data_IF_076828729899
#
_entry.id   IF_076828729899
#
_cell.length_a   1.000
_cell.length_b   1.000
_cell.length_c   1.000
_cell.angle_alpha   90.00
_cell.angle_beta   90.00
_cell.angle_gamma   90.00
#
_symmetry.space_group_name_H-M   'P 1'
#
loop_
_entity.id
_entity.type
_entity.pdbx_description
1 polymer ?
#
# COMPACT_ATOMS: atom_id res chain seq x y z
N UNK A 1 -9.91 3.22 -20.49
CA UNK A 1 -9.41 3.58 -18.67
C UNK A 1 -8.36 4.54 -18.89
N UNK A 2 -7.03 4.32 -19.53
CA UNK A 2 -5.78 5.35 -19.51
C UNK A 2 -5.89 6.71 -19.98
N UNK A 3 -6.69 6.68 -20.84
CA UNK A 3 -7.42 8.28 -22.07
C UNK A 3 -7.97 9.29 -20.90
N UNK A 4 -9.05 8.31 -19.97
CA UNK A 4 -9.50 9.11 -18.96
C UNK A 4 -8.68 9.36 -17.70
N UNK A 5 -8.09 8.70 -16.91
CA UNK A 5 -6.98 8.90 -16.10
C UNK A 5 -5.91 10.40 -16.38
N UNK A 6 -5.76 10.46 -17.90
CA UNK A 6 -4.84 11.37 -18.36
C UNK A 6 -5.86 12.57 -18.57
N UNK A 7 -6.81 12.46 -19.09
CA UNK A 7 -7.65 13.95 -18.71
C UNK A 7 -8.27 14.33 -17.23
N UNK A 8 -7.82 13.96 -16.64
CA UNK A 8 -7.95 14.09 -15.06
C UNK A 8 -6.55 14.33 -14.58
N UNK A 9 -5.42 14.33 -15.19
CA UNK A 9 -4.51 14.42 -14.39
C UNK A 9 -4.03 13.43 -13.58
N UNK A 10 -4.37 12.21 -13.31
CA UNK A 10 -4.20 11.38 -12.42
C UNK A 10 -3.01 10.17 -12.67
N UNK A 11 -1.80 10.76 -12.13
CA UNK A 11 -0.39 9.53 -12.22
C UNK A 11 -0.63 8.80 -11.45
N UNK A 12 0.32 7.74 -12.57
CA UNK A 12 0.62 6.26 -11.73
C UNK A 12 1.42 6.24 -10.77
N UNK A 13 1.01 6.05 -9.60
CA UNK A 13 1.78 5.42 -8.75
C UNK A 13 3.08 4.81 -8.49
N UNK A 14 2.47 3.47 -8.55
CA UNK A 14 2.99 2.04 -9.27
C UNK A 14 3.43 1.94 -11.29
N UNK A 15 5.24 1.56 -10.73
CA UNK A 15 5.67 0.95 -11.32
C UNK A 15 4.94 0.23 -12.49
N UNK A 16 5.66 0.75 -14.02
CA UNK A 16 5.00 -0.45 -15.08
C UNK A 16 5.83 -1.43 -14.89
N UNK A 17 5.41 -3.03 -15.22
CA UNK A 17 6.03 -3.76 -15.24
C UNK A 17 7.03 -4.27 -16.21
N UNK A 18 8.01 -4.76 -15.92
CA UNK A 18 9.00 -4.75 -17.21
C UNK A 18 8.81 -5.52 -18.38
N UNK A 19 7.92 -6.40 -18.51
CA UNK A 19 7.33 -7.16 -19.79
C UNK A 19 6.04 -6.00 -20.25
N UNK A 20 5.28 -5.39 -19.25
CA UNK A 20 4.14 -4.29 -20.23
C UNK A 20 5.45 -3.54 -20.94
N UNK A 21 6.65 -2.74 -20.22
CA UNK A 21 7.30 -1.84 -20.65
C UNK A 21 8.30 -2.24 -21.88
N UNK A 22 8.35 -3.59 -21.88
CA UNK A 22 9.27 -4.31 -23.28
C UNK A 22 7.79 -4.54 -24.15
N UNK A 23 6.68 -4.99 -24.15
CA UNK A 23 5.25 -5.17 -24.77
C UNK A 23 5.29 -3.41 -25.69
N UNK A 24 5.37 -2.80 -24.79
CA UNK A 24 5.27 -1.38 -25.47
C UNK A 24 6.24 -0.84 -26.03
N UNK A 25 7.59 -1.23 -26.30
CA UNK A 25 8.53 -0.50 -26.73
C UNK A 25 8.90 -1.68 -28.01
N UNK A 26 7.94 -2.71 -28.34
CA UNK A 26 8.06 -3.75 -29.29
C UNK A 26 7.16 -3.20 -30.27
N UNK A 27 6.00 -2.31 -30.11
CA UNK A 27 5.04 -1.59 -30.74
C UNK A 27 5.36 -0.31 -31.18
N UNK A 28 6.58 -0.12 -30.98
CA UNK A 28 7.31 1.26 -31.27
C UNK A 28 5.96 2.46 -31.17
N UNK A 29 5.76 2.91 -32.41
CA UNK A 29 5.14 4.68 -32.21
C UNK A 29 3.09 3.73 -31.51
N UNK A 30 3.42 3.18 -31.72
CA UNK A 30 1.71 2.02 -31.85
C UNK A 30 1.59 1.50 -29.97
N UNK A 31 3.08 1.63 -29.46
CA UNK A 31 3.02 1.74 -28.24
C UNK A 31 2.59 2.77 -27.11
N UNK A 32 2.74 3.71 -27.29
CA UNK A 32 2.45 4.56 -26.65
C UNK A 32 3.35 5.35 -25.75
N UNK A 33 2.78 6.71 -24.75
CA UNK A 33 4.08 7.19 -23.85
C UNK A 33 4.17 6.21 -23.09
N UNK A 34 5.47 6.00 -22.31
CA UNK A 34 5.51 5.77 -21.11
C UNK A 34 5.08 6.05 -20.09
N UNK A 35 5.16 4.81 -19.07
CA UNK A 35 4.40 5.46 -17.80
C UNK A 35 5.24 6.05 -16.82
N UNK A 36 5.15 7.69 -16.49
CA UNK A 36 6.25 7.78 -15.13
C UNK A 36 5.47 7.56 -14.02
N UNK A 37 6.41 7.16 -13.05
CA UNK A 37 5.85 7.05 -11.78
C UNK A 37 7.52 7.83 -11.06
N UNK A 38 7.08 8.29 -9.68
CA UNK A 38 8.07 8.39 -8.47
C UNK A 38 8.32 7.48 -7.39
N UNK A 39 9.81 6.85 -8.26
CA UNK A 39 9.94 5.64 -7.24
C UNK A 39 10.41 6.16 -5.60
N UNK A 40 10.64 7.42 -4.74
CA UNK A 40 10.68 7.38 -3.79
C UNK A 40 9.23 7.69 -2.86
N UNK A 41 8.28 7.86 -3.54
CA UNK A 41 6.82 8.03 -3.55
C UNK A 41 6.19 6.60 -3.47
N UNK A 42 6.68 5.62 -4.44
CA UNK A 42 5.94 4.24 -3.87
C UNK A 42 7.04 3.61 -2.67
N UNK A 43 8.39 3.72 -2.44
CA UNK A 43 8.85 3.11 -1.62
C UNK A 43 8.26 3.29 -0.72
N UNK A 44 7.56 4.22 -0.57
CA UNK A 44 6.54 4.98 1.21
C UNK A 44 5.63 4.15 1.37
N UNK A 45 5.20 3.55 0.39
CA UNK A 45 4.04 2.14 0.83
C UNK A 45 4.46 0.94 1.29
N UNK A 46 5.61 0.59 1.72
CA UNK A 46 6.53 -0.42 2.42
C UNK A 46 5.96 -0.16 3.81
N UNK A 47 5.91 1.10 4.50
CA UNK A 47 5.88 2.02 5.83
C UNK A 47 4.20 1.60 5.80
N UNK A 48 3.03 1.60 5.01
CA UNK A 48 2.40 1.54 5.16
C UNK A 48 1.69 -0.43 5.35
N UNK A 49 2.31 -1.36 4.31
CA UNK A 49 2.59 -2.60 4.67
C UNK A 49 3.11 -3.24 5.34
N UNK A 50 4.31 -2.28 6.18
CA UNK A 50 4.60 -2.99 7.50
C UNK A 50 3.64 -2.68 8.76
N UNK A 51 3.00 -1.69 8.34
CA UNK A 51 1.78 -0.57 9.54
C UNK A 51 0.77 -2.67 10.00
N UNK A 52 0.12 -2.61 8.26
CA UNK A 52 -0.64 -3.47 8.63
C UNK A 52 -0.23 -5.00 9.15
N UNK A 53 1.23 -5.72 8.50
CA UNK A 53 1.82 -6.76 8.68
C UNK A 53 1.72 -6.72 10.23
N UNK A 54 2.17 -6.01 10.97
CA UNK A 54 2.37 -5.94 12.29
C UNK A 54 1.07 -5.87 13.09
N UNK A 55 -0.09 -5.53 12.62
CA UNK A 55 -1.64 -5.81 12.62
C UNK A 55 -2.16 -7.07 12.66
N UNK A 56 -1.87 -7.21 11.48
CA UNK A 56 -2.44 -8.96 11.01
C UNK A 56 -1.77 -10.06 11.88
N UNK A 57 -0.39 -9.69 12.32
CA UNK A 57 0.09 -10.70 13.21
C UNK A 57 0.12 -11.04 14.17
N UNK A 58 -0.04 -9.58 15.09
CA UNK A 58 -0.59 -10.00 16.04
C UNK A 58 -1.72 -11.25 16.65
N UNK A 59 -1.68 -11.78 17.61
CA UNK A 59 -2.12 -13.19 17.82
C UNK A 59 -3.51 -12.83 17.94
N UNK A 60 -4.08 -11.57 18.90
CA UNK A 60 -5.19 -11.14 19.35
C UNK A 60 -6.11 -10.97 18.55
N UNK A 61 -5.66 -10.56 16.67
CA UNK A 61 -6.80 -10.47 15.94
C UNK A 61 -5.82 -11.35 15.01
N UNK A 62 -5.10 -12.21 14.83
CA UNK A 62 -4.57 -13.27 13.58
C UNK A 62 -5.65 -14.40 13.97
N UNK A 63 -5.64 -14.70 15.28
CA UNK A 63 -6.45 -16.19 15.66
C UNK A 63 -8.36 -15.94 15.46
N UNK A 64 -8.37 -14.70 15.42
CA UNK A 64 -10.13 -14.16 15.39
C UNK A 64 -11.11 -14.75 16.25
N UNK A 65 -10.31 -14.37 17.59
CA UNK A 65 -11.07 -15.02 18.91
C UNK A 65 -12.60 -14.09 19.51
N UNK A 66 -12.58 -13.13 18.60
CA UNK A 66 -13.67 -12.01 18.38
C UNK A 66 -15.09 -12.48 18.09
N UNK A 67 -15.90 -12.80 19.07
CA UNK A 67 -17.00 -13.12 18.72
C UNK A 67 -18.56 -11.91 18.14
N UNK A 68 -17.80 -10.64 17.81
CA UNK A 68 -18.84 -9.47 17.43
C UNK A 68 -17.98 -8.74 16.89
N UNK A 69 -18.29 -7.81 15.48
CA UNK A 69 -17.64 -6.93 14.74
C UNK A 69 -17.23 -5.81 16.01
N UNK A 70 -17.85 -5.60 17.05
CA UNK A 70 -17.29 -4.50 18.16
C UNK A 70 -15.98 -4.57 18.58
N UNK A 71 -15.81 -6.18 19.20
CA UNK A 71 -15.01 -6.81 19.80
C UNK A 71 -13.83 -6.80 19.04
N UNK A 72 -13.93 -6.80 17.52
CA UNK A 72 -13.01 -6.67 16.89
C UNK A 72 -12.80 -5.48 16.49
N UNK A 73 -13.65 -4.60 16.78
CA UNK A 73 -12.74 -3.05 16.07
C UNK A 73 -11.97 -2.83 17.18
N UNK A 74 -12.32 -2.86 18.59
CA UNK A 74 -11.55 -2.59 19.83
C UNK A 74 -10.13 -3.16 19.54
N UNK A 75 -9.97 -4.54 19.55
CA UNK A 75 -9.08 -5.07 19.22
C UNK A 75 -8.16 -4.29 17.99
N UNK A 76 -8.65 -3.74 17.27
CA UNK A 76 -7.98 -3.21 15.98
C UNK A 76 -7.37 -1.66 16.54
N UNK A 77 -8.54 -1.21 17.39
CA UNK A 77 -8.29 0.22 18.28
C UNK A 77 -6.79 -0.17 19.16
N UNK A 78 -7.06 -1.02 19.64
CA UNK A 78 -6.13 -1.17 20.73
C UNK A 78 -4.72 -1.51 20.46
N UNK A 79 -4.55 -1.97 19.30
CA UNK A 79 -3.71 -2.46 18.32
C UNK A 79 -2.47 -1.34 18.05
N UNK A 80 -3.51 -0.54 17.48
CA UNK A 80 -3.40 0.74 16.87
C UNK A 80 -2.49 1.42 17.99
N UNK A 81 -2.99 1.68 18.82
CA UNK A 81 -2.94 2.69 20.12
C UNK A 81 -1.53 1.81 20.40
N UNK A 82 -0.93 0.88 20.75
CA UNK A 82 -0.37 0.14 21.39
C UNK A 82 1.46 0.88 20.34
N UNK A 83 0.76 0.17 19.17
CA UNK A 83 1.90 0.66 18.08
C UNK A 83 2.10 1.81 17.86
N UNK A 84 1.07 2.95 18.17
CA UNK A 84 1.35 4.55 18.49
C UNK A 84 2.12 5.04 19.39
N UNK A 85 1.90 4.35 20.55
CA UNK A 85 2.57 4.70 22.01
C UNK A 85 4.03 4.03 21.85
N UNK A 86 4.34 3.07 21.23
CA UNK A 86 5.78 2.14 21.16
C UNK A 86 6.56 3.47 20.48
N UNK A 87 5.99 4.32 19.12
CA UNK A 87 6.44 5.38 18.43
C UNK A 87 6.79 6.88 19.40
N UNK A 88 5.94 7.02 20.55
CA UNK A 88 6.03 8.13 21.29
C UNK A 88 7.11 8.04 22.62
N UNK A 89 7.21 6.70 23.04
CA UNK A 89 8.54 6.39 23.76
C UNK A 89 9.97 6.45 23.22
N UNK A 90 10.84 6.81 23.47
CA UNK A 90 11.89 7.09 23.26
C UNK A 90 12.47 5.26 23.95
N UNK A 91 13.00 4.30 23.32
CA UNK A 91 13.79 3.27 23.62
C UNK A 91 14.43 3.93 24.85
N UNK A 92 14.38 3.55 26.31
CA UNK A 92 15.49 3.51 27.16
C UNK A 92 16.66 2.60 27.49
#
# INVERSE_FOLDING_TARGET
NRAYLRRRGITAVIPEKADQAANRKRKGSAGGRPVTFDPDRYKRRNHVERCFQKIKTWRGLATRYDKSPESYTAGLHLRGSIMWLKLLTPAT
#
